data_IF_520533346329
#
_entry.id   IF_520533346329
#
_cell.length_a   1.000
_cell.length_b   1.000
_cell.length_c   1.000
_cell.angle_alpha   90.00
_cell.angle_beta   90.00
_cell.angle_gamma   90.00
#
_symmetry.space_group_name_H-M   'P 1'
#
loop_
_entity.id
_entity.type
_entity.pdbx_description
1 polymer ?
#
# COMPACT_ATOMS: atom_id res chain seq x y z
N UNK A 1 42.10 4.39 -12.25
CA UNK A 1 40.90 5.09 -13.04
C UNK A 1 39.73 3.80 -12.50
N UNK A 2 39.38 4.04 -11.63
CA UNK A 2 37.96 3.35 -11.24
C UNK A 2 36.46 3.88 -12.43
N UNK A 3 35.87 3.22 -12.89
CA UNK A 3 34.65 3.19 -13.57
C UNK A 3 33.45 3.36 -12.15
N UNK A 4 33.05 4.21 -11.66
CA UNK A 4 32.02 4.18 -10.58
C UNK A 4 30.95 3.54 -11.45
N UNK A 5 30.49 2.51 -11.49
CA UNK A 5 28.78 2.38 -12.10
C UNK A 5 27.58 3.27 -11.62
N UNK A 6 27.29 3.90 -12.18
CA UNK A 6 25.91 4.75 -12.35
C UNK A 6 25.21 3.74 -11.31
N UNK A 7 24.12 4.37 -10.69
CA UNK A 7 22.99 3.51 -9.74
C UNK A 7 22.06 3.08 -10.40
N UNK A 8 21.75 1.85 -11.37
CA UNK A 8 20.58 1.46 -11.78
C UNK A 8 19.64 1.79 -10.89
N UNK A 9 18.63 2.65 -11.31
CA UNK A 9 17.20 2.52 -10.44
C UNK A 9 16.19 1.68 -10.84
N UNK A 10 16.03 0.67 -10.41
CA UNK A 10 15.70 -0.51 -10.49
C UNK A 10 13.85 -0.77 -10.39
N UNK A 11 13.43 -0.44 -11.88
CA UNK A 11 12.16 -1.32 -12.20
C UNK A 11 10.63 -0.60 -11.27
N UNK A 12 11.34 -0.70 -10.00
CA UNK A 12 9.80 -0.93 -9.03
C UNK A 12 8.92 0.35 -9.40
N UNK A 13 9.53 1.25 -10.32
CA UNK A 13 7.76 2.42 -10.60
C UNK A 13 7.09 2.10 -11.65
N UNK A 14 7.18 1.27 -12.12
CA UNK A 14 6.85 0.30 -13.26
C UNK A 14 5.18 0.19 -12.54
N UNK A 15 5.30 -1.13 -11.59
CA UNK A 15 4.32 -2.23 -11.37
C UNK A 15 3.63 -1.23 -10.57
N UNK A 16 3.36 0.30 -10.32
CA UNK A 16 2.44 1.33 -9.15
C UNK A 16 2.09 1.80 -10.78
N UNK A 17 2.55 2.39 -11.24
CA UNK A 17 2.04 3.11 -12.70
C UNK A 17 0.85 2.20 -12.91
N UNK A 18 1.16 0.92 -13.45
CA UNK A 18 0.47 -0.12 -13.93
C UNK A 18 -0.71 -0.36 -13.83
N UNK A 19 -0.81 -0.57 -12.16
CA UNK A 19 -1.82 -0.36 -11.04
C UNK A 19 -2.70 0.43 -10.81
N UNK A 20 -2.36 1.94 -10.72
CA UNK A 20 -3.06 2.93 -10.49
C UNK A 20 -4.02 2.76 -12.04
N UNK A 21 -3.20 2.88 -13.23
CA UNK A 21 -3.92 3.04 -14.67
C UNK A 21 -4.91 1.91 -15.24
N UNK A 22 -4.73 0.74 -14.45
CA UNK A 22 -5.88 -0.52 -14.16
C UNK A 22 -6.64 -0.20 -13.58
N UNK A 23 -6.60 0.34 -11.99
CA UNK A 23 -7.88 1.47 -11.36
C UNK A 23 -8.40 2.15 -12.05
N UNK A 24 -7.92 3.28 -12.61
CA UNK A 24 -8.31 4.61 -13.11
C UNK A 24 -9.27 3.51 -14.49
N UNK A 25 -8.42 2.75 -14.92
CA UNK A 25 -9.55 2.35 -16.33
C UNK A 25 -10.64 1.98 -15.84
N UNK A 26 -10.26 0.83 -14.50
CA UNK A 26 -11.98 0.05 -14.16
C UNK A 26 -12.82 1.27 -13.72
N UNK A 27 -12.14 2.66 -13.04
CA UNK A 27 -13.30 3.42 -12.63
C UNK A 27 -14.06 3.85 -13.71
N UNK A 28 -12.73 4.25 -14.25
CA UNK A 28 -13.50 5.16 -15.65
C UNK A 28 -14.49 4.08 -16.87
N UNK A 29 -14.52 2.70 -17.00
CA UNK A 29 -15.39 1.88 -17.56
C UNK A 29 -16.47 1.72 -16.86
N UNK A 30 -16.65 1.46 -15.25
CA UNK A 30 -17.38 1.44 -14.63
C UNK A 30 -19.11 2.62 -14.75
N UNK A 31 -17.81 4.06 -14.65
CA UNK A 31 -19.00 5.50 -14.88
C UNK A 31 -19.39 5.26 -16.41
N UNK A 32 -18.66 5.19 -17.39
CA UNK A 32 -19.16 4.77 -18.91
C UNK A 32 -20.43 4.08 -18.63
N UNK A 33 -20.22 2.25 -18.16
CA UNK A 33 -21.29 1.33 -18.60
C UNK A 33 -22.66 2.07 -17.81
N UNK A 34 -22.50 2.83 -16.40
CA UNK A 34 -23.87 3.02 -15.84
C UNK A 34 -24.23 4.42 -16.22
N UNK A 35 -23.24 4.98 -17.41
CA UNK A 35 -24.51 5.96 -17.76
C UNK A 35 -24.95 5.40 -19.45
N UNK A 36 -24.39 4.56 -19.55
CA UNK A 36 -24.70 3.79 -20.78
C UNK A 36 -26.26 2.90 -20.26
N UNK A 37 -26.19 2.32 -19.28
CA UNK A 37 -27.13 1.49 -18.95
C UNK A 37 -28.51 2.03 -18.14
N UNK A 38 -28.40 3.42 -18.07
CA UNK A 38 -29.27 4.80 -17.38
C UNK A 38 -30.20 4.80 -18.29
N UNK A 39 -30.33 4.76 -19.60
CA UNK A 39 -31.67 5.20 -20.05
C UNK A 39 -32.57 3.41 -20.18
N UNK A 40 -31.86 2.21 -20.06
CA UNK A 40 -32.53 1.16 -19.83
C UNK A 40 -33.40 0.86 -18.39
N UNK A 41 -32.78 1.65 -17.27
CA UNK A 41 -33.74 1.57 -15.99
C UNK A 41 -34.66 3.14 -15.84
N UNK A 42 -34.75 4.10 -16.43
CA UNK A 42 -35.47 5.11 -16.05
C UNK A 42 -36.75 5.48 -16.00
N UNK A 43 -37.44 4.18 -16.54
CA UNK A 43 -38.66 4.50 -15.97
C UNK A 43 -39.31 3.75 -14.76
N UNK A 44 -37.97 3.14 -14.15
CA UNK A 44 -38.61 2.19 -12.96
C UNK A 44 -37.94 2.69 -11.89
N UNK A 45 -37.07 3.56 -12.11
CA UNK A 45 -36.28 3.72 -10.59
C UNK A 45 -36.67 5.61 -10.02
N UNK A 46 -37.63 5.95 -11.02
CA UNK A 46 -37.92 7.45 -10.71
C UNK A 46 -36.46 8.20 -10.39
N UNK A 47 -36.29 9.92 -9.78
CA UNK A 47 -35.36 10.66 -9.20
C UNK A 47 -34.25 9.96 -8.26
N UNK A 48 -34.37 8.78 -8.33
CA UNK A 48 -33.04 7.88 -7.07
C UNK A 48 -32.62 7.30 -8.27
N UNK A 49 -31.20 7.14 -8.10
CA UNK A 49 -29.93 6.57 -8.52
C UNK A 49 -29.81 5.47 -7.79
N UNK A 50 -30.24 4.22 -7.47
CA UNK A 50 -29.97 3.31 -6.88
C UNK A 50 -28.56 2.36 -7.18
N UNK A 51 -28.09 2.99 -8.64
CA UNK A 51 -26.86 2.28 -9.27
C UNK A 51 -25.95 3.22 -9.07
N UNK A 52 -25.87 4.52 -8.90
CA UNK A 52 -24.88 5.74 -8.56
C UNK A 52 -24.59 5.33 -7.09
N UNK A 53 -25.77 5.44 -6.45
CA UNK A 53 -25.30 4.75 -4.91
C UNK A 53 -24.38 4.05 -4.82
N UNK A 54 -25.06 2.49 -5.08
CA UNK A 54 -24.60 1.20 -5.15
C UNK A 54 -22.84 1.22 -5.76
N UNK A 55 -22.88 1.77 -6.88
CA UNK A 55 -21.32 2.41 -7.11
C UNK A 55 -20.40 3.06 -6.30
N UNK A 56 -21.10 4.11 -5.87
CA UNK A 56 -20.69 4.75 -4.61
C UNK A 56 -19.89 4.36 -3.24
N UNK A 57 -20.90 4.06 -2.70
CA UNK A 57 -21.49 3.43 -1.52
C UNK A 57 -20.39 1.78 -1.32
N UNK A 58 -20.78 0.87 -2.52
CA UNK A 58 -20.24 -0.36 -2.39
C UNK A 58 -18.94 -1.09 -2.90
N UNK A 59 -19.09 -0.32 -3.94
CA UNK A 59 -17.79 -0.71 -5.29
C UNK A 59 -16.49 -0.16 -4.62
N UNK A 60 -16.20 1.23 -4.65
CA UNK A 60 -15.21 1.77 -4.32
C UNK A 60 -14.76 1.85 -2.89
N UNK A 61 -15.60 1.63 -1.49
CA UNK A 61 -14.99 1.24 -0.32
C UNK A 61 -14.42 -0.19 -0.79
N UNK A 62 -14.73 -1.34 -1.19
CA UNK A 62 -14.21 -2.51 -1.38
C UNK A 62 -12.79 -2.53 -2.37
N UNK A 63 -12.83 -1.67 -3.02
CA UNK A 63 -11.67 -1.73 -3.98
C UNK A 63 -10.64 -0.62 -3.33
N UNK A 64 -10.89 0.15 -2.14
CA UNK A 64 -9.98 1.11 -1.25
C UNK A 64 -9.61 -0.22 -0.07
N UNK A 65 -10.86 -1.37 0.48
CA UNK A 65 -9.79 -2.12 1.31
C UNK A 65 -9.02 -2.90 0.77
N UNK A 66 -9.67 -3.48 -0.29
CA UNK A 66 -8.44 -4.54 -1.27
C UNK A 66 -7.32 -4.14 -1.37
N UNK A 67 -6.99 -2.66 -1.63
CA UNK A 67 -5.83 -2.20 -1.61
C UNK A 67 -5.30 -1.88 -0.25
N UNK A 68 -5.96 -1.44 0.77
CA UNK A 68 -5.26 -1.60 2.05
C UNK A 68 -4.97 -2.56 2.34
N UNK A 69 -5.65 -4.23 2.39
CA UNK A 69 -4.91 -5.50 2.61
C UNK A 69 -4.04 -5.67 1.78
N UNK A 70 -3.91 -5.29 0.43
CA UNK A 70 -3.01 -6.29 -0.42
C UNK A 70 -1.75 -4.83 0.14
N UNK A 71 -1.48 -4.18 0.38
CA UNK A 71 -0.37 -3.03 0.45
C UNK A 71 0.06 -3.20 1.90
N UNK A 72 -0.51 -3.76 2.70
CA UNK A 72 -0.31 -4.04 4.34
C UNK A 72 1.43 -4.75 5.05
N UNK A 73 2.01 -4.64 4.16
CA UNK A 73 3.60 -5.37 3.59
C UNK A 73 4.47 -4.33 3.36
N UNK A 74 4.22 -3.25 2.61
CA UNK A 74 4.76 -2.32 2.41
C UNK A 74 5.63 -1.15 3.47
N UNK A 75 6.70 -0.45 3.19
CA UNK A 75 6.71 0.62 4.08
C UNK A 75 6.08 1.91 4.56
N UNK A 76 6.21 2.32 5.38
CA UNK A 76 4.90 3.70 5.49
C UNK A 76 4.96 4.92 4.74
N UNK A 77 6.25 5.04 4.09
CA UNK A 77 6.25 6.39 3.87
C UNK A 77 6.00 6.25 1.90
N UNK A 78 6.23 5.14 1.13
CA UNK A 78 6.22 4.67 0.06
C UNK A 78 4.65 4.45 -0.21
N UNK A 79 4.26 4.10 1.13
CA UNK A 79 2.73 3.54 1.32
C UNK A 79 2.04 5.19 0.76
N UNK A 80 1.76 5.62 1.99
CA UNK A 80 1.44 6.91 2.20
C UNK A 80 0.73 7.41 1.07
N UNK A 81 2.12 7.64 -0.19
CA UNK A 81 2.08 8.95 -1.46
C UNK A 81 1.01 7.50 -2.70
N UNK A 82 1.55 6.42 -2.55
CA UNK A 82 0.88 5.80 -3.62
C UNK A 82 -0.56 5.43 -2.99
N UNK A 83 -0.92 5.13 -2.12
CA UNK A 83 -2.47 5.23 -1.87
C UNK A 83 -3.26 6.52 -1.71
N UNK A 84 -2.19 8.05 -1.19
CA UNK A 84 -2.97 9.28 -1.74
C UNK A 84 -3.30 9.39 -3.28
N UNK A 85 -2.10 8.76 -4.01
CA UNK A 85 -2.44 8.93 -5.60
C UNK A 85 -3.54 8.16 -5.97
N UNK A 86 -3.30 6.96 -5.70
CA UNK A 86 -4.48 6.12 -6.38
C UNK A 86 -6.32 6.67 -5.46
N UNK A 87 -6.12 6.90 -4.30
CA UNK A 87 -7.29 7.62 -3.75
C UNK A 87 -8.04 9.46 -4.55
N UNK A 88 -6.72 9.57 -4.97
CA UNK A 88 -7.28 11.13 -5.78
C UNK A 88 -7.69 10.71 -7.69
N UNK A 89 -6.57 9.58 -7.85
CA UNK A 89 -7.49 9.43 -8.93
C UNK A 89 -8.49 8.85 -9.48
N UNK A 90 -9.20 7.89 -8.82
CA UNK A 90 -10.50 7.16 -8.56
C UNK A 90 -11.61 8.42 -8.68
N UNK A 91 -11.33 9.93 -7.76
CA UNK A 91 -12.93 10.40 -7.90
C UNK A 91 -12.53 11.42 -8.99
N UNK A 92 -11.23 11.88 -9.62
CA UNK A 92 -10.65 12.67 -10.72
C UNK A 92 -11.74 11.78 -12.02
N UNK A 93 -10.95 10.74 -12.06
CA UNK A 93 -11.44 9.98 -13.50
C UNK A 93 -13.45 9.86 -13.13
N UNK A 94 -14.33 9.65 -11.90
CA UNK A 94 -15.30 9.83 -11.50
C UNK A 94 -16.10 10.76 -12.18
N UNK A 95 -15.67 11.71 -11.51
CA UNK A 95 -15.92 13.53 -11.80
C UNK A 95 -15.48 13.93 -13.39
N UNK A 96 -14.62 13.09 -14.00
CA UNK A 96 -14.35 13.70 -15.28
C UNK A 96 -15.19 12.76 -16.24
N UNK A 97 -15.83 11.58 -15.50
CA UNK A 97 -16.91 10.96 -16.52
C UNK A 97 -18.15 11.23 -16.20
N UNK A 98 -18.50 11.37 -15.21
CA UNK A 98 -19.99 12.30 -14.87
C UNK A 98 -19.56 13.86 -15.30
N UNK A 99 -18.90 14.50 -15.48
CA UNK A 99 -19.08 15.68 -16.32
C UNK A 99 -19.27 15.60 -17.59
N UNK A 100 -19.34 14.45 -18.52
CA UNK A 100 -19.98 14.22 -19.78
C UNK A 100 -21.30 14.34 -19.43
N UNK A 101 -21.83 14.09 -18.15
CA UNK A 101 -23.50 14.00 -18.14
C UNK A 101 -24.31 15.65 -18.12
N UNK A 102 -24.55 16.14 -18.77
CA UNK A 102 -25.31 17.33 -18.64
C UNK A 102 -26.17 16.95 -17.87
N UNK A 103 -26.61 18.07 -16.66
CA UNK A 103 -27.47 17.76 -16.05
C UNK A 103 -27.54 18.81 -14.44
N UNK A 104 -28.53 19.84 -14.19
CA UNK A 104 -29.15 20.85 -13.40
C UNK A 104 -28.49 19.75 -11.73
N UNK A 105 -28.16 18.95 -11.78
CA UNK A 105 -28.20 18.15 -10.50
C UNK A 105 -26.59 18.34 -10.03
N UNK A 106 -25.46 18.79 -10.63
CA UNK A 106 -24.22 18.65 -10.26
C UNK A 106 -23.86 18.61 -9.37
N UNK A 107 -24.20 20.03 -8.68
CA UNK A 107 -23.31 20.50 -7.49
C UNK A 107 -24.06 19.82 -6.03
N UNK A 108 -24.94 19.34 -5.84
CA UNK A 108 -25.61 18.44 -4.76
C UNK A 108 -24.93 17.06 -5.02
N UNK A 109 -24.52 16.78 -5.91
CA UNK A 109 -24.04 15.46 -6.49
C UNK A 109 -22.31 15.24 -5.51
N UNK A 110 -21.79 16.20 -6.36
CA UNK A 110 -20.04 17.06 -6.04
C UNK A 110 -20.22 17.00 -4.67
N UNK A 111 -20.94 17.73 -3.99
CA UNK A 111 -21.13 18.14 -2.37
C UNK A 111 -21.02 16.49 -1.71
N UNK A 112 -22.44 15.85 -2.01
CA UNK A 112 -22.31 14.47 -1.57
C UNK A 112 -21.03 13.45 -1.52
N UNK A 113 -20.94 14.23 -2.92
CA UNK A 113 -19.33 12.83 -2.98
C UNK A 113 -18.32 13.48 -2.53
N UNK A 114 -18.00 14.35 -2.21
CA UNK A 114 -16.88 15.09 -1.84
C UNK A 114 -16.64 14.52 -0.09
N UNK A 115 -18.13 15.17 0.53
CA UNK A 115 -18.23 14.55 1.90
C UNK A 115 -17.98 12.91 2.37
N UNK A 116 -18.69 12.36 1.39
CA UNK A 116 -18.42 10.92 1.25
C UNK A 116 -17.17 10.52 1.42
N UNK A 117 -16.95 10.44 -0.10
CA UNK A 117 -15.16 10.54 -0.36
C UNK A 117 -13.94 10.80 0.82
N UNK A 118 -14.10 12.17 1.38
CA UNK A 118 -13.15 12.71 2.53
C UNK A 118 -13.13 11.74 3.72
N UNK A 119 -15.31 11.33 4.45
CA UNK A 119 -14.87 10.65 5.29
C UNK A 119 -14.52 9.12 4.93
N UNK A 120 -14.83 8.63 4.25
CA UNK A 120 -13.65 7.17 3.64
C UNK A 120 -12.58 6.98 3.85
N UNK A 121 -11.95 8.07 2.77
CA UNK A 121 -10.13 8.39 2.81
C UNK A 121 -10.22 8.29 3.98
N UNK A 122 -10.34 8.77 5.08
CA UNK A 122 -9.91 9.21 6.50
C UNK A 122 -10.17 7.43 7.28
N UNK A 123 -11.47 7.05 6.70
CA UNK A 123 -11.26 5.74 7.15
C UNK A 123 -10.41 4.88 7.11
N UNK A 124 -10.38 4.97 6.05
CA UNK A 124 -9.34 3.88 4.94
C UNK A 124 -7.66 4.63 6.20
N UNK A 125 -7.58 5.30 6.27
CA UNK A 125 -6.30 5.79 6.65
C UNK A 125 -6.06 5.60 7.64
N UNK A 126 -6.99 5.38 8.91
CA UNK A 126 -7.35 5.22 9.98
C UNK A 126 -7.12 4.18 10.12
N UNK A 127 -7.94 2.75 9.06
CA UNK A 127 -7.74 1.32 9.71
C UNK A 127 -6.09 1.15 9.34
N UNK A 128 -5.76 1.60 8.23
CA UNK A 128 -4.44 1.39 8.16
C UNK A 128 -3.97 1.43 8.73
N UNK A 129 -3.85 2.87 9.69
CA UNK A 129 -2.91 3.07 10.61
C UNK A 129 -3.54 2.34 11.98
N UNK A 130 -4.28 2.07 12.14
CA UNK A 130 -5.24 0.91 12.85
C UNK A 130 -3.86 -1.01 12.59
N UNK A 131 -4.16 -1.06 11.23
CA UNK A 131 -3.68 -2.31 11.04
C UNK A 131 -2.07 -2.24 11.32
N UNK A 132 -1.53 -1.37 11.03
CA UNK A 132 0.20 -1.12 11.09
C UNK A 132 0.45 -0.75 12.59
N UNK A 133 -0.49 -0.33 13.66
CA UNK A 133 -0.10 0.10 14.86
C UNK A 133 0.21 -1.70 15.38
N UNK A 134 -1.01 -2.51 15.25
CA UNK A 134 -1.21 -3.84 15.48
C UNK A 134 -0.35 -4.89 15.25
N UNK A 135 0.69 -4.82 14.05
CA UNK A 135 2.02 -5.59 13.02
C UNK A 135 3.26 -4.51 13.20
N UNK A 136 3.93 -4.61 14.54
CA UNK A 136 5.16 -4.52 14.75
C UNK A 136 5.62 -4.14 13.41
N UNK A 137 6.60 -3.70 12.67
CA UNK A 137 7.13 -4.02 11.20
C UNK A 137 8.14 -4.99 11.54
N UNK A 138 8.39 -5.77 10.98
CA UNK A 138 9.10 -6.99 10.99
C UNK A 138 10.09 -6.19 10.04
N UNK A 139 11.51 -6.52 11.72
CA UNK A 139 12.26 -5.76 11.00
C UNK A 139 13.27 -6.65 9.95
N UNK A 140 13.52 -6.68 9.23
CA UNK A 140 14.80 -7.00 8.31
C UNK A 140 15.72 -7.97 8.55
N UNK A 141 16.55 -8.74 8.76
CA UNK A 141 17.54 -9.35 9.51
C UNK A 141 17.59 -9.57 10.92
N UNK A 142 16.18 -9.67 11.32
CA UNK A 142 15.53 -10.23 12.27
C UNK A 142 15.03 -11.47 12.50
N UNK A 143 15.00 -12.46 13.87
CA UNK A 143 14.41 -13.67 14.17
C UNK A 143 13.19 -13.13 14.25
N UNK A 144 11.89 -13.77 13.53
CA UNK A 144 10.91 -13.82 13.76
C UNK A 144 10.53 -14.16 15.38
N UNK A 145 11.09 -15.30 16.03
CA UNK A 145 10.65 -16.08 17.30
C UNK A 145 11.17 -14.78 18.43
N UNK A 146 12.28 -14.40 18.18
CA UNK A 146 13.03 -13.94 19.64
C UNK A 146 13.67 -12.75 19.00
N UNK A 147 13.59 -12.05 18.43
CA UNK A 147 14.04 -10.58 17.53
C UNK A 147 15.72 -10.67 17.81
N UNK A 148 16.07 -11.62 17.39
CA UNK A 148 17.30 -11.53 17.61
C UNK A 148 18.18 -11.47 15.88
N UNK A 149 18.78 -10.24 15.97
CA UNK A 149 19.78 -9.85 14.73
C UNK A 149 20.14 -11.02 14.06
N UNK A 150 19.82 -11.44 13.13
CA UNK A 150 20.35 -12.50 12.20
C UNK A 150 21.56 -11.82 10.92
N UNK A 151 22.16 -10.33 11.21
CA UNK A 151 22.90 -10.07 10.33
C UNK A 151 24.18 -10.92 10.50
N UNK A 152 25.17 -11.47 9.98
CA UNK A 152 26.30 -12.03 10.42
C UNK A 152 26.10 -13.70 10.86
N UNK A 153 25.19 -14.00 10.72
CA UNK A 153 24.82 -15.31 11.39
C UNK A 153 24.87 -16.27 9.76
N UNK A 154 25.73 -17.05 10.32
CA UNK A 154 26.40 -18.48 9.30
C UNK A 154 25.37 -19.81 9.86
N UNK A 155 24.15 -19.64 9.88
CA UNK A 155 23.81 -21.52 10.27
C UNK A 155 22.39 -21.11 9.30
N UNK A 156 21.54 -22.11 9.53
CA UNK A 156 19.95 -22.17 9.26
C UNK A 156 19.22 -22.34 10.25
N UNK A 157 19.89 -22.00 11.57
CA UNK A 157 18.99 -21.74 12.90
C UNK A 157 19.28 -20.65 13.70
N UNK A 158 18.29 -20.05 14.41
CA UNK A 158 18.73 -18.95 15.05
C UNK A 158 19.64 -19.38 16.54
N UNK A 159 20.32 -18.62 16.98
CA UNK A 159 21.57 -19.25 17.86
C UNK A 159 20.70 -18.93 19.17
N UNK A 160 19.50 -17.95 19.41
CA UNK A 160 19.15 -17.26 20.63
C UNK A 160 18.12 -18.39 21.09
N UNK A 161 17.17 -18.78 20.13
CA UNK A 161 15.91 -19.46 20.03
C UNK A 161 16.41 -21.11 19.15
N UNK A 162 16.66 -21.72 18.70
CA UNK A 162 16.67 -22.71 18.45
C UNK A 162 15.74 -22.89 16.88
N UNK A 163 15.47 -21.87 16.23
CA UNK A 163 14.41 -22.17 15.20
C UNK A 163 15.09 -22.15 14.25
N UNK A 164 14.99 -22.76 13.13
CA UNK A 164 15.35 -22.69 11.70
C UNK A 164 14.51 -21.83 11.10
N UNK A 165 15.69 -21.02 10.55
CA UNK A 165 15.10 -20.09 9.61
C UNK A 165 15.34 -20.35 7.88
N UNK A 166 14.39 -20.09 7.37
CA UNK A 166 14.08 -20.43 5.94
C UNK A 166 15.36 -19.37 5.10
N UNK A 167 15.47 -19.69 3.84
CA UNK A 167 16.65 -19.46 2.90
C UNK A 167 16.14 -17.81 2.53
N UNK A 168 14.90 -17.67 2.77
CA UNK A 168 14.22 -16.10 2.82
C UNK A 168 14.15 -15.26 3.78
N UNK A 169 14.09 -15.30 4.98
CA UNK A 169 14.80 -14.88 6.09
C UNK A 169 16.50 -14.29 6.10
N UNK A 170 17.19 -15.47 5.58
CA UNK A 170 18.59 -14.99 5.70
C UNK A 170 19.21 -14.38 4.91
N UNK A 171 17.97 -13.78 3.72
CA UNK A 171 18.14 -12.88 2.46
C UNK A 171 19.47 -13.35 1.65
N UNK A 172 19.66 -14.53 1.67
CA UNK A 172 20.44 -15.58 1.00
C UNK A 172 20.40 -15.60 -0.43
N UNK A 173 18.57 -15.73 -0.83
CA UNK A 173 17.86 -16.46 -1.51
C UNK A 173 18.15 -14.98 -2.93
N UNK A 174 18.22 -13.82 -2.73
CA UNK A 174 18.16 -12.60 -3.73
C UNK A 174 19.37 -12.73 -4.31
N UNK A 175 19.74 -12.12 -5.38
CA UNK A 175 20.85 -11.82 -6.26
C UNK A 175 21.36 -10.44 -5.90
N UNK A 176 21.05 -9.73 -4.47
CA UNK A 176 20.77 -8.79 -3.94
C UNK A 176 22.47 -8.13 -3.69
N UNK A 177 23.37 -7.79 -4.15
CA UNK A 177 24.51 -6.93 -3.62
C UNK A 177 23.37 -6.08 -2.59
N UNK A 178 24.17 -6.28 -1.91
CA UNK A 178 23.15 -5.82 -0.54
C UNK A 178 24.15 -4.51 -0.26
N UNK A 179 24.21 -3.55 -0.81
CA UNK A 179 24.77 -2.34 -0.78
C UNK A 179 25.21 -2.11 0.89
N UNK A 180 26.74 -1.96 0.95
CA UNK A 180 27.11 -1.79 2.31
C UNK A 180 26.85 -0.67 3.12
N UNK A 181 26.54 0.15 2.32
CA UNK A 181 26.12 1.52 2.86
C UNK A 181 24.62 1.32 3.71
N UNK A 182 24.15 0.26 3.75
CA UNK A 182 23.05 -0.02 4.98
C UNK A 182 24.10 -0.50 6.17
N UNK A 183 25.08 -0.81 5.94
CA UNK A 183 25.78 -1.64 7.10
C UNK A 183 26.07 -0.81 8.18
N UNK A 184 25.63 0.51 8.30
CA UNK A 184 25.73 1.68 9.49
C UNK A 184 24.59 1.16 10.64
N UNK A 185 23.07 0.81 10.24
CA UNK A 185 22.57 -0.14 11.43
C UNK A 185 22.80 -0.96 12.19
N UNK A 186 24.11 -1.38 12.18
CA UNK A 186 24.52 -1.98 13.40
C UNK A 186 23.37 -2.05 14.32
N UNK A 187 23.08 -3.63 14.09
CA UNK A 187 21.85 -3.35 15.39
C UNK A 187 22.33 -3.26 16.56
N UNK A 188 21.74 -2.81 17.48
CA UNK A 188 21.97 -1.94 18.36
C UNK A 188 21.48 -3.10 19.55
N UNK A 189 22.38 -4.20 19.83
CA UNK A 189 22.05 -4.86 20.75
C UNK A 189 21.72 -3.93 22.14
N UNK A 190 20.55 -4.20 22.44
CA UNK A 190 19.92 -3.99 24.33
C UNK A 190 21.23 -4.04 25.27
N UNK A 191 21.46 -4.92 24.78
CA UNK A 191 22.76 -5.25 25.74
C UNK A 191 24.17 -5.05 25.18
N UNK A 192 24.29 -3.62 25.56
CA UNK A 192 25.19 -3.04 25.46
C UNK A 192 26.73 -4.16 25.52
N UNK A 193 27.82 -4.05 24.96
CA UNK A 193 29.01 -4.39 24.82
C UNK A 193 29.22 -5.28 26.64
N UNK A 194 29.28 -6.07 26.60
CA UNK A 194 30.10 -7.20 27.37
C UNK A 194 31.43 -5.97 27.98
N UNK A 195 31.41 -5.91 29.47
CA UNK A 195 32.34 -4.95 29.69
C UNK A 195 33.37 -6.29 30.10
N UNK A 196 34.29 -6.92 29.60
CA UNK A 196 35.31 -8.49 29.25
C UNK A 196 36.24 -7.72 30.56
N UNK A 197 36.11 -6.52 31.35
CA UNK A 197 36.82 -5.98 31.95
C UNK A 197 36.69 -7.01 33.73
N UNK A 198 37.06 -7.66 33.72
CA UNK A 198 37.59 -8.44 35.04
C UNK A 198 37.58 -9.71 34.99
N UNK A 199 38.57 -10.29 34.37
CA UNK A 199 39.31 -11.28 34.29
C UNK A 199 40.46 -11.46 35.14
N UNK A 200 40.77 -11.75 36.39
CA UNK A 200 41.39 -11.81 37.74
C UNK A 200 42.64 -12.40 37.43
#
# INVERSE_FOLDING_TARGET
MGLEAAPTFGSSTGHTATRAVIAGGAAAATGAVAAVVRPLFGPLTGSFHPEAVAAVFGILPAIGLVLVLTRRHVRWTKQVSAVLFEFLAVPAAFVAGWSLMEGRLWPDLVGVMFVYWSASTLCAFALLAVLQRWRPPRRDGFCPGCDYCLNGVVGPTCPECGRPLDDSELGIGGAAVVSLESSDRACFSPTGPYRESERP
#
